data_IF_382833181111
#
_entry.id   IF_382833181111
#
_cell.length_a   1.000
_cell.length_b   1.000
_cell.length_c   1.000
_cell.angle_alpha   90.00
_cell.angle_beta   90.00
_cell.angle_gamma   90.00
#
_symmetry.space_group_name_H-M   'P 1'
#
loop_
_entity.id
_entity.type
_entity.pdbx_description
1 polymer ?
#
# COMPACT_ATOMS: atom_id res chain seq x y z
N UNK A 1 -25.83 58.95 22.48
CA UNK A 1 -24.11 59.67 23.18
C UNK A 1 -23.73 58.78 22.43
N UNK A 2 -22.76 59.05 21.44
CA UNK A 2 -21.58 60.18 21.44
C UNK A 2 -20.22 58.83 22.51
N UNK A 3 -19.43 57.97 22.19
CA UNK A 3 -17.70 58.58 21.37
C UNK A 3 -17.06 57.65 21.03
N UNK A 4 -16.70 57.54 19.43
CA UNK A 4 -15.68 57.96 19.08
C UNK A 4 -14.26 57.30 19.74
N UNK A 5 -13.09 56.92 19.24
CA UNK A 5 -12.04 57.27 19.10
C UNK A 5 -11.29 56.62 18.19
N UNK A 6 -10.69 57.04 17.24
CA UNK A 6 -10.00 57.27 15.76
C UNK A 6 -8.32 56.25 16.20
N UNK A 7 -7.60 56.34 15.06
CA UNK A 7 -5.81 56.21 14.89
C UNK A 7 -5.05 55.16 15.01
N UNK A 8 -4.30 54.98 14.55
CA UNK A 8 -3.58 55.17 13.35
C UNK A 8 -2.54 54.31 13.24
N UNK A 9 -2.54 53.33 12.33
CA UNK A 9 -1.52 53.79 10.77
C UNK A 9 0.09 53.79 11.36
N UNK A 10 1.18 52.77 11.09
CA UNK A 10 2.27 52.85 10.44
C UNK A 10 2.56 51.82 9.50
N UNK A 11 2.81 52.27 8.14
CA UNK A 11 3.46 51.29 6.61
C UNK A 11 4.84 51.77 7.25
N UNK A 12 5.76 50.93 7.19
CA UNK A 12 6.95 51.03 6.19
C UNK A 12 7.68 49.73 5.34
N UNK A 13 7.40 49.86 4.45
CA UNK A 13 7.99 49.56 3.17
C UNK A 13 9.44 48.93 2.86
N UNK A 14 10.00 48.06 2.80
CA UNK A 14 11.10 48.01 2.03
C UNK A 14 11.71 47.27 1.09
N UNK A 15 11.55 47.52 -0.37
CA UNK A 15 11.72 46.84 -1.37
C UNK A 15 13.24 46.17 -1.12
N UNK A 16 13.32 45.04 -1.74
CA UNK A 16 14.99 44.67 -2.41
C UNK A 16 14.86 43.69 -3.39
N UNK A 17 15.08 43.79 -4.55
CA UNK A 17 14.95 42.80 -6.20
C UNK A 17 15.93 42.29 -5.96
N UNK A 18 16.04 40.94 -6.38
CA UNK A 18 16.92 39.95 -6.63
C UNK A 18 16.21 38.10 -7.09
N UNK A 19 16.40 38.72 -8.39
CA UNK A 19 15.90 37.45 -9.41
C UNK A 19 16.94 36.51 -9.32
N UNK A 20 16.54 35.22 -9.62
CA UNK A 20 17.25 34.41 -10.43
C UNK A 20 16.44 33.05 -11.08
N UNK A 21 15.84 32.93 -11.90
CA UNK A 21 15.65 31.44 -12.39
C UNK A 21 16.34 30.29 -11.99
N UNK A 22 15.59 29.43 -11.19
CA UNK A 22 16.30 27.51 -11.15
C UNK A 22 14.63 26.73 -11.78
N UNK A 23 15.49 26.16 -12.39
CA UNK A 23 14.67 25.07 -13.24
C UNK A 23 14.00 24.13 -11.87
N UNK A 24 12.98 23.83 -11.33
CA UNK A 24 12.68 23.13 -10.51
C UNK A 24 13.08 21.60 -11.05
N UNK A 25 13.97 20.69 -10.13
CA UNK A 25 14.02 19.38 -10.31
C UNK A 25 13.44 19.45 -8.64
N UNK A 26 11.55 19.15 -8.54
CA UNK A 26 11.58 18.39 -6.73
C UNK A 26 10.64 17.32 -8.04
N UNK A 27 9.68 16.54 -6.38
CA UNK A 27 8.94 16.22 -6.25
C UNK A 27 8.78 14.41 -6.41
N UNK A 28 9.86 14.04 -6.65
CA UNK A 28 10.28 12.53 -6.58
C UNK A 28 10.33 11.91 -5.03
N UNK A 29 10.82 13.09 -4.51
CA UNK A 29 10.79 13.04 -2.87
C UNK A 29 9.92 12.91 -1.52
N UNK A 30 8.83 13.77 -2.20
CA UNK A 30 7.87 14.33 -1.42
C UNK A 30 6.93 12.87 -1.58
N UNK A 31 6.78 11.98 -2.49
CA UNK A 31 5.50 10.60 -2.40
C UNK A 31 6.48 9.53 -1.74
N UNK A 32 7.87 9.62 -1.69
CA UNK A 32 8.71 8.52 -0.90
C UNK A 32 8.25 9.13 0.71
N UNK A 33 8.03 10.61 1.09
CA UNK A 33 8.11 11.08 2.01
C UNK A 33 6.64 10.40 3.00
N UNK A 34 5.53 10.42 1.73
CA UNK A 34 3.88 9.66 2.38
C UNK A 34 3.90 8.22 2.43
N UNK A 35 5.09 7.52 1.79
CA UNK A 35 5.19 6.00 2.08
C UNK A 35 6.21 5.79 2.77
N UNK A 36 6.79 6.95 3.69
CA UNK A 36 8.28 6.50 4.40
C UNK A 36 7.78 6.52 6.06
N UNK A 37 6.79 7.46 6.26
CA UNK A 37 6.50 8.14 7.31
C UNK A 37 6.29 7.37 8.75
N UNK A 38 5.49 6.01 7.85
CA UNK A 38 5.17 4.79 9.38
C UNK A 38 6.12 3.92 9.23
N UNK A 39 7.46 4.56 8.34
CA UNK A 39 8.53 3.11 8.65
C UNK A 39 9.92 3.36 9.13
N UNK A 40 10.30 4.42 9.92
CA UNK A 40 11.27 5.02 10.44
C UNK A 40 11.25 4.82 11.85
N UNK A 41 11.67 3.59 11.94
CA UNK A 41 12.23 3.40 13.56
C UNK A 41 13.27 2.16 13.63
N UNK A 42 14.38 2.73 14.27
CA UNK A 42 15.40 2.05 13.97
C UNK A 42 15.43 0.58 14.18
N UNK A 43 16.40 -0.73 13.27
CA UNK A 43 16.54 -1.83 12.95
C UNK A 43 16.49 -2.28 14.28
N UNK A 44 15.86 -3.00 14.71
CA UNK A 44 15.69 -3.83 16.22
C UNK A 44 15.57 -5.18 16.00
N UNK A 45 16.80 -6.21 15.69
CA UNK A 45 16.25 -7.76 15.88
C UNK A 45 15.93 -8.43 14.85
N UNK A 46 16.87 -9.61 14.33
CA UNK A 46 17.00 -10.48 13.33
C UNK A 46 15.48 -11.21 13.35
N UNK A 47 15.55 -11.31 11.92
CA UNK A 47 13.84 -11.67 12.28
C UNK A 47 14.06 -13.76 11.84
N UNK A 48 13.43 -14.16 12.92
CA UNK A 48 13.57 -15.44 12.54
C UNK A 48 13.31 -16.08 11.64
N UNK A 49 14.25 -16.66 10.82
CA UNK A 49 14.28 -17.60 9.52
C UNK A 49 14.01 -18.78 9.72
N UNK A 50 12.72 -19.32 9.69
CA UNK A 50 11.74 -19.88 9.48
C UNK A 50 11.80 -20.18 7.99
N UNK A 51 12.43 -20.31 7.47
CA UNK A 51 12.09 -20.78 5.72
C UNK A 51 11.08 -21.66 5.42
N UNK A 52 9.73 -21.59 4.81
CA UNK A 52 8.34 -22.33 4.29
C UNK A 52 8.77 -23.87 4.62
N UNK A 53 8.12 -24.47 5.14
CA UNK A 53 8.30 -25.93 4.93
C UNK A 53 7.97 -26.51 3.62
N UNK A 54 9.18 -27.65 2.92
CA UNK A 54 8.91 -28.23 1.64
C UNK A 54 7.82 -28.79 1.42
N UNK A 55 6.66 -28.98 2.31
CA UNK A 55 5.35 -29.24 1.80
C UNK A 55 4.35 -28.19 1.10
N UNK A 56 5.09 -27.03 1.52
CA UNK A 56 4.22 -25.59 0.82
C UNK A 56 4.64 -25.52 -0.53
N UNK A 57 6.11 -25.93 -1.19
CA UNK A 57 6.24 -26.11 -2.30
C UNK A 57 5.02 -26.83 -3.20
N UNK A 58 4.88 -28.17 -2.87
CA UNK A 58 4.51 -29.25 -3.71
C UNK A 58 2.99 -28.90 -4.14
N UNK A 59 2.17 -28.01 -3.32
CA UNK A 59 0.89 -27.48 -2.93
C UNK A 59 0.64 -26.75 -4.44
N UNK A 60 1.73 -25.58 -4.08
CA UNK A 60 1.83 -24.30 -5.18
C UNK A 60 2.39 -24.89 -6.42
N UNK A 61 2.88 -25.51 -6.78
CA UNK A 61 3.44 -26.12 -7.88
C UNK A 61 1.88 -27.19 -8.51
N UNK A 62 1.25 -27.96 -8.35
CA UNK A 62 -0.29 -28.23 -8.63
C UNK A 62 -1.15 -26.98 -8.75
N UNK A 63 -1.45 -26.38 -7.85
CA UNK A 63 -1.91 -25.02 -8.88
C UNK A 63 -1.90 -24.18 -9.47
N UNK A 64 -0.31 -23.69 -9.75
CA UNK A 64 0.31 -23.40 -10.82
C UNK A 64 -0.22 -23.73 -12.46
N UNK A 65 -0.18 -25.29 -12.20
CA UNK A 65 -0.26 -25.83 -13.74
C UNK A 65 -1.81 -25.78 -14.13
N UNK A 66 -2.91 -25.48 -13.34
CA UNK A 66 -4.13 -25.66 -13.08
C UNK A 66 -4.92 -24.19 -13.48
N UNK A 67 -4.37 -23.04 -13.14
CA UNK A 67 -4.92 -21.60 -12.86
C UNK A 67 -4.81 -21.30 -14.15
N UNK A 68 -5.84 -20.45 -14.59
CA UNK A 68 -5.55 -19.27 -15.65
C UNK A 68 -4.07 -18.64 -15.62
N UNK A 69 -3.36 -17.94 -16.68
CA UNK A 69 -2.38 -17.22 -16.38
C UNK A 69 -2.33 -15.87 -15.63
N UNK A 70 -3.93 -14.98 -16.15
CA UNK A 70 -4.30 -14.44 -15.32
C UNK A 70 -5.36 -14.30 -14.39
N UNK A 71 -5.04 -15.14 -12.80
CA UNK A 71 -6.09 -15.91 -12.32
C UNK A 71 -6.86 -14.60 -11.39
N UNK A 72 -8.57 -14.81 -11.44
CA UNK A 72 -9.22 -13.94 -10.30
C UNK A 72 -9.28 -14.34 -8.97
N UNK A 73 -9.24 -13.30 -8.26
CA UNK A 73 -9.21 -13.33 -6.42
C UNK A 73 -10.09 -12.63 -6.31
N UNK A 74 -11.34 -13.12 -5.24
CA UNK A 74 -11.95 -12.55 -4.14
C UNK A 74 -11.42 -11.91 -2.67
N UNK A 75 -11.06 -10.79 -2.69
CA UNK A 75 -10.81 -10.25 -1.10
C UNK A 75 -12.34 -10.19 -0.91
N UNK A 76 -12.40 -11.23 0.16
CA UNK A 76 -13.74 -10.86 1.00
C UNK A 76 -13.10 -9.93 2.11
N UNK A 77 -13.81 -8.75 2.37
CA UNK A 77 -13.46 -8.16 3.54
C UNK A 77 -15.12 -7.90 4.44
N UNK A 78 -14.43 -7.14 5.25
CA UNK A 78 -15.94 -6.86 6.25
C UNK A 78 -16.84 -6.23 5.76
N UNK A 79 -16.30 -5.35 4.91
CA UNK A 79 -17.03 -3.97 3.99
C UNK A 79 -17.92 -4.57 2.55
N UNK A 80 -17.26 -5.84 2.38
CA UNK A 80 -17.34 -6.12 0.61
C UNK A 80 -16.77 -6.91 0.28
N UNK A 81 -16.90 -7.21 -1.29
CA UNK A 81 -15.94 -8.29 -1.80
C UNK A 81 -15.41 -6.88 -2.89
N UNK A 82 -14.02 -7.45 -2.99
CA UNK A 82 -13.33 -6.65 -4.25
C UNK A 82 -12.55 -8.02 -4.78
N UNK A 83 -13.05 -7.88 -6.06
CA UNK A 83 -12.20 -8.71 -7.03
C UNK A 83 -11.00 -8.51 -7.98
N UNK A 84 -10.10 -8.58 -7.78
CA UNK A 84 -8.87 -8.49 -8.63
C UNK A 84 -8.46 -9.75 -9.90
N UNK A 85 -7.92 -9.41 -10.68
CA UNK A 85 -7.31 -10.06 -11.66
C UNK A 85 -5.79 -9.76 -11.14
N UNK A 86 -4.81 -10.79 -11.49
CA UNK A 86 -3.46 -10.93 -11.78
C UNK A 86 -3.02 -10.53 -12.80
N UNK A 87 -1.97 -10.06 -12.74
CA UNK A 87 -1.42 -9.74 -14.42
C UNK A 87 -0.20 -10.92 -14.15
N UNK A 88 -0.23 -11.33 -16.02
CA UNK A 88 0.63 -12.70 -16.16
C UNK A 88 2.33 -11.99 -16.33
N UNK A 89 2.61 -11.03 -16.39
CA UNK A 89 3.81 -10.61 -16.64
C UNK A 89 4.71 -9.67 -15.52
N UNK A 90 3.96 -10.28 -14.39
CA UNK A 90 4.30 -10.00 -12.78
C UNK A 90 4.49 -11.33 -12.43
N UNK A 91 5.23 -12.89 -12.55
CA UNK A 91 5.00 -13.68 -12.26
C UNK A 91 5.43 -13.86 -10.86
N UNK A 92 6.60 -13.15 -10.74
CA UNK A 92 6.93 -13.54 -8.99
C UNK A 92 5.89 -13.16 -7.67
N UNK A 93 5.66 -11.94 -8.18
CA UNK A 93 4.39 -10.86 -7.53
C UNK A 93 3.03 -11.95 -7.49
N UNK A 94 2.07 -12.31 -8.40
CA UNK A 94 1.26 -12.87 -9.16
C UNK A 94 1.34 -14.29 -7.96
N UNK A 95 2.63 -15.68 -9.03
CA UNK A 95 2.73 -16.70 -7.45
C UNK A 95 2.78 -16.62 -6.39
N UNK A 96 3.68 -15.37 -5.68
CA UNK A 96 3.55 -15.13 -4.53
C UNK A 96 2.24 -14.87 -3.68
N UNK A 97 1.44 -14.27 -4.31
CA UNK A 97 0.12 -13.98 -4.08
C UNK A 97 -0.57 -15.03 -3.99
N UNK A 98 -0.48 -16.02 -5.31
CA UNK A 98 -1.34 -17.12 -5.53
C UNK A 98 -1.25 -17.90 -4.22
N UNK A 99 0.01 -18.04 -4.09
CA UNK A 99 0.77 -19.15 -2.59
C UNK A 99 0.21 -18.34 -1.15
N UNK A 100 0.10 -17.17 -1.03
CA UNK A 100 -0.29 -16.70 0.36
C UNK A 100 -1.65 -16.90 0.82
N UNK A 101 -2.69 -16.39 -0.74
CA UNK A 101 -3.99 -16.72 -0.36
C UNK A 101 -4.44 -18.32 -0.63
N UNK A 102 -3.66 -19.17 -1.32
CA UNK A 102 -4.44 -20.29 -0.83
C UNK A 102 -3.90 -21.19 0.42
N UNK A 103 -2.77 -20.43 0.93
CA UNK A 103 -2.37 -20.98 2.24
C UNK A 103 -3.13 -20.25 3.28
N UNK A 104 -4.46 -19.11 2.46
CA UNK A 104 -4.77 -18.62 3.98
C UNK A 104 -4.02 -18.01 5.15
N UNK A 105 -3.08 -17.53 4.33
CA UNK A 105 -1.92 -16.45 5.03
C UNK A 105 -2.54 -15.13 4.85
N UNK A 106 -3.53 -15.00 4.57
CA UNK A 106 -4.76 -13.53 4.29
C UNK A 106 -5.76 -12.98 5.22
N UNK A 107 -6.10 -14.51 5.63
CA UNK A 107 -7.41 -14.59 6.21
C UNK A 107 -7.34 -13.90 7.48
N UNK A 108 -8.12 -13.25 8.15
CA UNK A 108 -8.32 -12.50 9.61
C UNK A 108 -6.93 -11.14 9.21
N UNK A 109 -6.34 -10.76 8.21
CA UNK A 109 -5.74 -9.62 8.84
C UNK A 109 -6.62 -8.22 7.89
N UNK A 110 -5.75 -7.00 8.67
CA UNK A 110 -6.67 -5.65 8.83
C UNK A 110 -5.94 -5.07 7.66
N UNK A 111 -6.98 -4.11 6.94
CA UNK A 111 -6.50 -2.92 6.24
C UNK A 111 -5.64 -2.19 7.55
N UNK A 112 -4.82 -1.97 7.45
CA UNK A 112 -4.04 -1.13 8.73
C UNK A 112 -3.81 0.24 8.37
N UNK A 113 -3.07 0.59 7.34
CA UNK A 113 -3.41 1.57 6.80
C UNK A 113 -4.39 2.28 5.46
N UNK A 114 -5.06 3.62 5.70
CA UNK A 114 -6.38 3.81 5.36
C UNK A 114 -6.08 5.04 4.78
N UNK A 115 -5.79 5.78 3.48
CA UNK A 115 -5.57 7.21 3.25
C UNK A 115 -7.01 7.83 2.04
N UNK A 116 -7.67 7.96 2.62
CA UNK A 116 -8.61 8.51 1.98
C UNK A 116 -8.50 9.33 0.57
N UNK A 117 -8.61 9.29 -0.69
CA UNK A 117 -8.12 9.88 -1.82
C UNK A 117 -6.63 9.22 -2.29
N UNK A 118 -6.39 8.66 -1.43
CA UNK A 118 -4.94 7.87 -1.68
C UNK A 118 -5.36 5.93 -2.25
N UNK A 119 -4.83 5.54 -1.22
CA UNK A 119 -5.16 3.89 -1.03
C UNK A 119 -5.66 3.29 0.12
N UNK A 120 -6.04 2.00 0.05
CA UNK A 120 -5.99 1.17 1.04
C UNK A 120 -4.91 -0.01 1.06
N UNK A 121 -4.38 -0.29 2.46
CA UNK A 121 -3.07 -1.54 2.55
C UNK A 121 -3.47 -2.14 3.45
N UNK A 122 -2.93 -3.59 2.91
CA UNK A 122 -2.93 -5.02 4.26
C UNK A 122 -2.06 -5.62 3.98
N UNK A 123 -2.64 -6.71 4.31
CA UNK A 123 -1.42 -7.96 3.64
C UNK A 123 -0.27 -8.26 4.73
N UNK A 124 -0.25 -7.59 6.35
CA UNK A 124 0.48 -7.42 7.70
C UNK A 124 -0.14 -8.64 8.46
N UNK A 125 0.34 -9.93 8.82
CA UNK A 125 -0.06 -10.75 9.37
C UNK A 125 0.15 -10.19 10.67
N UNK A 126 0.97 -9.26 11.33
CA UNK A 126 0.65 -8.57 13.02
C UNK A 126 -0.44 -7.78 13.04
N UNK A 127 -1.33 -7.76 12.18
CA UNK A 127 -2.65 -7.17 12.37
C UNK A 127 -3.48 -8.25 12.98
N UNK A 128 -2.76 -9.18 13.57
CA UNK A 128 -4.43 -10.30 14.16
C UNK A 128 -3.93 -9.76 15.15
N UNK A 129 -2.62 -9.59 15.73
CA UNK A 129 -2.62 -9.19 17.55
C UNK A 129 -2.66 -7.80 17.83
N UNK A 130 -3.90 -7.63 18.50
CA UNK A 130 -4.07 -6.43 19.21
C UNK A 130 -2.58 -6.06 19.57
N UNK A 131 -2.14 -6.96 19.92
CA UNK A 131 -1.28 -6.66 21.49
C UNK A 131 -0.22 -5.51 20.71
N UNK A 132 -0.13 -6.21 19.14
CA UNK A 132 1.41 -5.80 18.51
C UNK A 132 0.65 -4.67 17.53
N UNK A 133 -0.12 -3.05 18.17
CA UNK A 133 -0.43 -2.39 17.18
C UNK A 133 0.84 -1.33 17.15
N UNK A 134 1.69 -1.34 17.63
CA UNK A 134 2.98 -0.28 17.67
C UNK A 134 3.81 -1.11 16.22
N UNK A 135 3.62 -2.17 16.15
CA UNK A 135 4.55 -2.58 15.09
C UNK A 135 3.74 -3.04 13.11
N UNK A 136 2.38 -2.78 13.71
CA UNK A 136 1.57 -2.81 12.24
C UNK A 136 2.34 -2.22 11.07
N UNK A 137 2.25 -2.64 10.33
CA UNK A 137 3.16 -2.34 9.17
C UNK A 137 4.25 -2.71 9.05
N UNK A 138 4.67 -3.57 9.38
CA UNK A 138 6.46 -3.79 9.51
C UNK A 138 6.44 -5.73 9.48
N UNK A 139 5.56 -6.23 9.43
CA UNK A 139 4.68 -7.77 9.31
C UNK A 139 4.86 -7.96 7.99
N UNK A 140 5.22 -9.45 8.00
CA UNK A 140 5.66 -10.12 6.84
C UNK A 140 5.58 -11.55 6.68
N UNK A 141 5.83 -12.27 5.76
CA UNK A 141 6.36 -13.64 5.53
C UNK A 141 7.85 -14.09 5.97
N UNK A 142 8.52 -12.61 6.00
CA UNK A 142 9.89 -12.83 6.35
C UNK A 142 11.05 -13.22 5.02
N UNK A 143 10.19 -12.70 4.09
CA UNK A 143 11.21 -12.40 2.83
C UNK A 143 10.53 -11.47 2.13
N UNK A 144 11.58 -11.02 0.98
CA UNK A 144 10.96 -9.65 -0.02
C UNK A 144 11.26 -10.32 -1.45
N UNK A 145 10.37 -9.71 -2.31
CA UNK A 145 10.33 -10.01 -3.66
C UNK A 145 10.91 -8.92 -4.61
N UNK A 146 11.60 -9.39 -5.34
CA UNK A 146 12.53 -8.78 -6.19
C UNK A 146 11.31 -7.42 -7.08
N UNK A 147 11.52 -6.40 -7.22
CA UNK A 147 11.06 -5.51 -8.07
C UNK A 147 10.58 -6.04 -9.63
N UNK A 148 8.94 -6.24 -9.62
CA UNK A 148 8.40 -6.53 -11.16
C UNK A 148 7.96 -5.09 -11.71
N UNK A 149 8.45 -3.62 -11.72
CA UNK A 149 7.88 -2.45 -12.53
C UNK A 149 7.78 -2.59 -13.74
N UNK A 150 6.47 -2.66 -14.00
CA UNK A 150 6.51 -2.51 -15.53
C UNK A 150 6.19 -1.02 -16.35
N UNK A 151 6.20 -0.41 -16.93
CA UNK A 151 5.83 1.10 -17.31
C UNK A 151 4.34 0.90 -18.04
N UNK A 152 3.46 -0.12 -18.31
CA UNK A 152 2.67 -0.58 -18.94
C UNK A 152 1.31 -0.75 -17.78
N UNK A 153 1.86 -1.05 -16.53
CA UNK A 153 1.27 -1.02 -15.20
C UNK A 153 1.34 0.03 -14.48
N UNK A 154 0.22 0.90 -14.52
CA UNK A 154 0.16 1.91 -14.42
C UNK A 154 -0.50 1.83 -12.75
N UNK A 155 -0.61 3.21 -11.80
CA UNK A 155 -1.39 3.42 -10.41
C UNK A 155 -2.79 3.65 -10.66
N UNK A 156 -3.75 3.38 -11.60
CA UNK A 156 -5.03 3.40 -11.84
C UNK A 156 -5.84 3.32 -11.28
N UNK A 157 -6.63 3.59 -10.67
CA UNK A 157 -7.87 3.51 -9.46
C UNK A 157 -7.89 2.03 -9.39
N UNK A 158 -8.27 1.24 -8.82
CA UNK A 158 -8.40 -0.44 -8.34
C UNK A 158 -7.34 -0.98 -8.97
N UNK A 159 -5.80 -0.81 -9.20
CA UNK A 159 -4.80 -1.16 -9.21
C UNK A 159 -4.10 -1.84 -7.84
N UNK A 160 -3.98 -3.18 -8.33
CA UNK A 160 -3.22 -3.78 -6.71
C UNK A 160 -1.58 -3.95 -7.43
N UNK A 161 -1.37 -3.12 -5.95
CA UNK A 161 0.24 -2.92 -5.86
C UNK A 161 0.99 -3.55 -4.84
N UNK A 162 2.40 -3.68 -4.97
CA UNK A 162 2.94 -4.01 -3.48
C UNK A 162 3.44 -3.42 -3.03
N UNK A 163 3.33 -3.27 -1.57
CA UNK A 163 4.05 -2.44 -0.61
C UNK A 163 5.63 -2.80 -0.70
N UNK A 164 6.53 -1.80 -0.27
CA UNK A 164 7.99 -1.88 0.70
C UNK A 164 7.84 -0.73 0.90
N UNK A 165 8.97 -0.74 1.53
CA UNK A 165 10.13 -0.24 2.38
C UNK A 165 10.83 1.44 1.45
N UNK A 166 10.62 2.51 1.72
CA UNK A 166 11.60 3.47 1.41
C UNK A 166 12.84 3.38 0.98
N UNK A 167 13.06 3.97 -0.37
CA UNK A 167 14.64 3.71 -1.00
C UNK A 167 15.53 4.16 0.08
N UNK A 168 15.72 4.97 0.87
CA UNK A 168 16.88 4.91 1.96
C UNK A 168 17.08 3.39 2.52
N UNK A 169 15.91 2.85 2.57
CA UNK A 169 16.54 1.42 3.49
C UNK A 169 15.80 0.56 2.37
N UNK A 170 15.71 0.48 1.01
CA UNK A 170 15.89 -0.57 0.15
C UNK A 170 16.16 -0.27 -1.09
N UNK A 171 17.60 0.43 -1.33
CA UNK A 171 17.89 1.15 -2.82
C UNK A 171 17.39 -0.07 -4.40
N UNK A 172 17.29 -1.27 -3.69
CA UNK A 172 16.89 -2.15 -4.99
C UNK A 172 15.37 -2.36 -5.19
N UNK A 173 14.20 -1.37 -4.35
CA UNK A 173 13.01 -1.54 -4.25
C UNK A 173 12.32 -3.05 -4.70
N UNK A 174 12.71 -3.62 -3.36
CA UNK A 174 12.24 -5.14 -3.44
C UNK A 174 10.70 -4.75 -2.37
N UNK A 175 9.80 -5.71 -2.99
CA UNK A 175 9.07 -5.29 -2.72
C UNK A 175 8.34 -6.45 -1.33
N UNK A 176 7.54 -5.70 -0.45
CA UNK A 176 6.89 -6.75 0.62
C UNK A 176 6.23 -8.20 0.47
N UNK A 177 6.90 -9.38 0.93
CA UNK A 177 6.72 -10.85 0.78
C UNK A 177 5.03 -10.81 0.66
N UNK A 178 3.84 -10.23 1.41
CA UNK A 178 3.14 -10.24 1.55
C UNK A 178 1.94 -8.92 1.70
N UNK A 179 2.41 -7.83 1.76
CA UNK A 179 1.41 -6.65 1.98
C UNK A 179 1.39 -5.95 0.75
N UNK A 180 0.10 -5.68 0.42
CA UNK A 180 -0.23 -4.74 -0.93
C UNK A 180 -1.15 -3.44 -0.62
N UNK A 181 -1.13 -3.09 -1.54
CA UNK A 181 -2.29 -1.85 -1.45
C UNK A 181 -3.29 -1.95 -2.73
N UNK A 182 -4.75 -1.50 -2.65
CA UNK A 182 -5.31 -1.21 -3.57
C UNK A 182 -5.63 0.57 -3.90
N UNK A 183 -5.38 0.91 -5.01
CA UNK A 183 -5.60 2.55 -5.23
C UNK A 183 -7.16 3.27 -5.68
N UNK A 184 -7.33 3.71 -4.61
CA UNK A 184 -8.48 4.34 -4.54
C UNK A 184 -8.43 5.65 -5.71
N UNK A 185 -7.27 6.89 -5.64
CA UNK A 185 -7.17 7.84 -6.08
C UNK A 185 -6.41 8.00 -7.26
N UNK A 186 -6.33 7.83 -8.50
CA UNK A 186 -5.16 7.62 -9.60
C UNK A 186 -4.16 8.63 -9.91
N UNK A 187 -4.85 9.94 -9.59
CA UNK A 187 -4.20 11.00 -9.59
C UNK A 187 -3.30 11.29 -8.67
N UNK A 188 -3.87 10.96 -7.28
CA UNK A 188 -2.47 11.15 -6.02
C UNK A 188 -1.60 9.79 -6.19
N UNK A 189 -1.68 9.08 -6.93
CA UNK A 189 -1.15 7.48 -6.64
C UNK A 189 -0.03 8.12 -7.64
N UNK A 190 -0.29 8.63 -9.06
CA UNK A 190 0.45 8.39 -10.36
C UNK A 190 2.33 8.96 -10.16
N UNK A 191 2.73 9.32 -8.94
CA UNK A 191 4.06 9.46 -8.48
C UNK A 191 4.56 8.31 -8.06
N UNK A 192 3.72 7.02 -8.10
CA UNK A 192 4.50 5.93 -7.72
C UNK A 192 4.47 4.99 -8.50
N UNK A 193 4.10 5.84 -9.95
CA UNK A 193 4.22 4.72 -11.00
C UNK A 193 6.04 4.92 -11.31
N UNK A 194 6.72 3.63 -11.70
CA UNK A 194 8.05 3.63 -12.03
C UNK A 194 8.64 3.21 -10.71
N UNK A 195 8.11 3.34 -9.37
CA UNK A 195 8.53 3.03 -8.60
C UNK A 195 7.89 2.04 -7.07
N UNK A 196 6.73 1.46 -7.86
CA UNK A 196 6.28 0.18 -6.91
C UNK A 196 5.87 -0.75 -8.55
N UNK A 197 5.60 -1.92 -7.73
CA UNK A 197 5.02 -2.69 -8.50
C UNK A 197 3.84 -3.02 -8.54
N UNK A 198 2.97 -2.90 -9.47
CA UNK A 198 1.73 -2.88 -9.62
C UNK A 198 1.42 -4.34 -10.57
N UNK A 199 0.84 -5.42 -9.94
CA UNK A 199 0.99 -6.65 -10.07
C UNK A 199 -0.71 -7.17 -10.53
N UNK A 200 -1.56 -6.38 -10.37
CA UNK A 200 -3.21 -6.73 -10.87
C UNK A 200 -4.01 -5.48 -11.01
N UNK A 201 -5.27 -5.71 -11.16
CA UNK A 201 -6.00 -4.81 -10.66
C UNK A 201 -7.60 -5.39 -10.57
N UNK A 202 -8.16 -4.52 -9.92
CA UNK A 202 -9.88 -4.66 -9.53
C UNK A 202 -10.40 -4.48 -10.90
N UNK A 203 -11.44 -5.53 -11.23
CA UNK A 203 -12.21 -5.52 -11.83
C UNK A 203 -13.86 -5.56 -11.43
N UNK A 204 -14.06 -5.71 -9.90
CA UNK A 204 -15.54 -5.23 -9.32
C UNK A 204 -14.90 -4.87 -7.80
N UNK A 205 -16.11 -4.18 -7.35
CA UNK A 205 -16.16 -3.89 -6.07
C UNK A 205 -15.26 -2.49 -5.82
N UNK A 206 -14.93 -2.10 -7.22
CA UNK A 206 -14.29 -0.20 -6.69
C UNK A 206 -14.80 0.69 -5.75
N UNK A 207 -16.44 0.30 -5.71
CA UNK A 207 -16.99 1.27 -4.55
C UNK A 207 -16.75 0.33 -3.16
N UNK A 208 -16.44 -1.22 -2.96
CA UNK A 208 -15.71 -0.80 -2.14
C UNK A 208 -14.96 -0.53 -1.81
N UNK A 209 -13.61 -0.40 -2.55
CA UNK A 209 -12.33 -0.03 -2.14
C UNK A 209 -12.71 2.02 -1.53
N UNK A 210 -13.62 2.81 -2.15
CA UNK A 210 -14.19 3.85 -1.83
C UNK A 210 -14.90 3.84 -0.17
N UNK A 211 -15.43 2.72 -0.39
CA UNK A 211 -16.00 2.52 1.03
C UNK A 211 -15.12 2.44 1.76
N UNK A 212 -13.78 1.88 2.12
CA UNK A 212 -13.02 1.24 2.86
C UNK A 212 -12.32 2.13 3.36
N UNK A 213 -12.12 3.57 2.12
CA UNK A 213 -11.13 4.47 2.14
C UNK A 213 -11.93 5.45 2.99
N UNK A 214 -12.88 5.63 3.20
CA UNK A 214 -13.40 6.93 3.92
C UNK A 214 -14.24 6.16 5.36
N UNK A 215 -13.60 5.59 5.63
CA UNK A 215 -13.28 5.69 7.35
C UNK A 215 -12.86 6.25 7.43
N UNK A 216 -13.44 6.45 9.24
CA UNK A 216 -12.29 7.17 10.13
C UNK A 216 -10.85 6.47 10.10
N UNK A 217 -9.92 7.26 10.31
CA UNK A 217 -8.41 6.85 10.65
C UNK A 217 -7.83 7.67 12.21
N UNK A 218 -6.98 6.64 12.56
CA UNK A 218 -6.16 7.92 13.65
C UNK A 218 -5.16 8.45 12.76
N UNK A 219 -4.16 8.69 13.75
CA UNK A 219 -3.22 9.83 13.58
C UNK A 219 -1.82 9.24 12.47
N UNK A 220 -2.03 8.05 12.35
CA UNK A 220 -1.04 7.08 11.81
C UNK A 220 -2.04 6.38 10.73
N UNK A 221 -2.98 7.10 9.89
CA UNK A 221 -3.53 6.73 8.96
C UNK A 221 -4.04 4.79 9.30
N UNK A 222 -4.32 4.27 10.49
CA UNK A 222 -5.47 3.18 11.17
C UNK A 222 -6.84 3.59 10.89
N UNK A 223 -7.70 2.41 10.73
CA UNK A 223 -8.69 2.74 10.91
C UNK A 223 -9.14 2.62 12.09
N UNK A 224 -9.97 3.76 12.70
CA UNK A 224 -10.27 3.49 14.31
C UNK A 224 -11.65 2.04 14.70
N UNK A 225 -11.74 1.77 13.52
CA UNK A 225 -12.93 0.61 13.62
C UNK A 225 -12.00 -0.68 12.54
N UNK A 226 -11.93 -1.88 13.27
CA UNK A 226 -11.27 -2.60 12.35
C UNK A 226 -11.79 -2.95 10.78
N UNK A 227 -11.07 -2.87 10.31
CA UNK A 227 -11.81 -3.34 8.57
C UNK A 227 -10.94 -4.14 7.82
N UNK A 228 -11.24 -5.74 8.21
CA UNK A 228 -11.09 -6.99 7.81
C UNK A 228 -10.77 -7.44 6.79
N UNK A 229 -9.75 -8.00 6.24
CA UNK A 229 -9.88 -9.11 4.74
C UNK A 229 -10.23 -11.02 5.93
N UNK A 230 -11.28 -11.08 5.52
CA UNK A 230 -12.35 -12.15 5.93
C UNK A 230 -11.38 -13.64 5.80
N UNK A 231 -11.24 -13.02 3.96
CA UNK A 231 -10.38 -14.25 3.42
C UNK A 231 -10.01 -13.85 1.90
N UNK A 232 -9.04 -14.44 1.18
CA UNK A 232 -8.39 -14.23 0.13
C UNK A 232 -8.88 -15.05 -0.58
N UNK A 233 -9.75 -15.76 -1.97
CA UNK A 233 -10.12 -16.88 -2.67
C UNK A 233 -9.95 -16.71 -3.99
N UNK A 234 -9.56 -17.76 -4.56
CA UNK A 234 -10.03 -18.21 -5.84
C UNK A 234 -11.53 -18.26 -6.61
N UNK A 235 -11.53 -17.27 -7.51
CA UNK A 235 -13.02 -17.35 -8.21
C UNK A 235 -13.03 -18.67 -8.95
N UNK A 236 -13.95 -19.16 -8.73
CA UNK A 236 -14.41 -20.76 -9.44
C UNK A 236 -14.86 -20.52 -10.80
#
# INVERSE_FOLDING_TARGET
MKRYFTLALLVLLAVSCGGRHGHGKGDADAADSLATEAAEKPAAKKADKKAPAKADTVAVTNYKNKLPQEPIFDIVTSMGTIRVKLYKDTPKHRDNFIRLATSHFYDDVLFHRVIDGFMIQGGDPYTRDTSRVEEWGEGGPGYTIDAEILPQHRHKKGALAAARRGNLANPLKESSGSQFYLVQDADNCAQLDGAYTVFGETIEGLDVIDKIASVQTDNRDCPLQDVKIITIKLEE
#
